data_IF_640395609969
#
_entry.id   IF_640395609969
#
_cell.length_a   1.000
_cell.length_b   1.000
_cell.length_c   1.000
_cell.angle_alpha   90.00
_cell.angle_beta   90.00
_cell.angle_gamma   90.00
#
_symmetry.space_group_name_H-M   'P 1'
#
loop_
_entity.id
_entity.type
_entity.pdbx_description
1 polymer ?
#
# COMPACT_ATOMS: atom_id res chain seq x y z
N UNK A 1 -14.47 -13.13 2.61
CA UNK A 1 -15.30 -11.93 1.38
C UNK A 1 -14.88 -10.62 1.41
N UNK A 2 -15.00 -10.08 2.79
CA UNK A 2 -14.34 -8.51 3.17
C UNK A 2 -13.06 -8.14 2.15
N UNK A 3 -12.01 -9.00 2.47
CA UNK A 3 -10.82 -8.61 1.87
C UNK A 3 -10.96 -8.12 0.42
N UNK A 4 -12.10 -8.85 -0.51
CA UNK A 4 -11.97 -8.57 -2.27
C UNK A 4 -12.71 -6.85 -2.10
N UNK A 5 -13.68 -6.01 -1.27
CA UNK A 5 -13.96 -5.15 -1.15
C UNK A 5 -12.98 -3.96 -0.48
N UNK A 6 -12.20 -4.48 -0.14
CA UNK A 6 -11.18 -3.61 0.23
C UNK A 6 -10.05 -3.63 -0.38
N UNK A 7 -9.49 -4.48 -1.47
CA UNK A 7 -8.64 -4.63 -2.66
C UNK A 7 -9.08 -3.69 -3.51
N UNK A 8 -10.34 -4.15 -3.55
CA UNK A 8 -11.02 -2.62 -4.71
C UNK A 8 -11.56 -1.45 -4.77
N UNK A 9 -11.22 -1.22 -3.30
CA UNK A 9 -11.46 0.20 -3.12
C UNK A 9 -9.87 0.66 -2.48
N UNK A 10 -8.43 -0.48 -2.27
CA UNK A 10 -7.54 0.43 -2.65
C UNK A 10 -6.75 0.77 -3.96
N UNK A 11 -7.49 -0.52 -4.94
CA UNK A 11 -6.97 -0.33 -6.04
C UNK A 11 -7.54 1.02 -6.54
N UNK A 12 -8.55 1.24 -6.56
CA UNK A 12 -9.24 2.77 -7.24
C UNK A 12 -8.79 3.43 -6.33
N UNK A 13 -8.64 3.86 -5.00
CA UNK A 13 -7.94 4.60 -4.30
C UNK A 13 -6.53 5.25 -5.15
N UNK A 14 -5.75 4.28 -5.13
CA UNK A 14 -4.20 4.16 -5.50
C UNK A 14 -4.23 4.93 -7.38
N UNK A 15 -5.09 4.37 -7.83
CA UNK A 15 -5.67 4.50 -9.34
C UNK A 15 -5.95 5.80 -9.59
N UNK A 16 -6.98 6.38 -8.70
CA UNK A 16 -7.28 8.14 -8.75
C UNK A 16 -5.62 8.78 -8.85
N UNK A 17 -5.29 8.50 -7.40
CA UNK A 17 -4.03 9.19 -7.56
C UNK A 17 -2.92 9.29 -8.26
N UNK A 18 -2.98 8.38 -9.01
CA UNK A 18 -2.11 7.85 -10.79
C UNK A 18 -2.17 9.21 -11.63
N UNK A 19 -3.91 9.14 -12.03
CA UNK A 19 -4.22 9.96 -12.49
C UNK A 19 -3.95 11.65 -12.54
N UNK A 20 -3.84 11.48 -11.09
CA UNK A 20 -4.16 13.03 -10.59
C UNK A 20 -2.46 13.80 -10.91
N UNK A 21 -1.52 12.93 -10.77
CA UNK A 21 -0.17 13.07 -11.39
C UNK A 21 -0.02 12.68 -12.94
N UNK A 22 -0.87 11.95 -13.50
CA UNK A 22 -0.64 11.64 -14.81
C UNK A 22 0.87 10.60 -14.75
N UNK A 23 0.27 9.80 -13.88
CA UNK A 23 0.77 8.27 -13.62
C UNK A 23 0.10 7.54 -14.74
N UNK A 24 0.97 5.99 -14.42
CA UNK A 24 -0.05 5.18 -15.25
C UNK A 24 -0.87 4.48 -13.88
N UNK A 25 -2.08 4.77 -14.40
CA UNK A 25 -3.17 4.07 -13.18
C UNK A 25 -2.99 2.90 -12.72
N UNK A 26 -2.92 1.70 -13.74
CA UNK A 26 -3.05 -0.01 -13.45
C UNK A 26 -1.68 -0.16 -12.14
N UNK A 27 -0.68 0.13 -12.44
CA UNK A 27 0.87 0.14 -11.70
C UNK A 27 0.34 0.26 -10.47
N UNK A 28 0.13 1.55 -9.83
CA UNK A 28 -0.28 2.26 -8.67
C UNK A 28 -1.76 1.11 -8.20
N UNK A 29 -2.68 0.97 -8.77
CA UNK A 29 -3.70 -0.21 -8.14
C UNK A 29 -2.91 -1.31 -8.13
N UNK A 30 -2.06 -2.17 -8.52
CA UNK A 30 -1.61 -3.23 -8.49
C UNK A 30 -0.41 -3.05 -7.22
N UNK A 31 0.18 -1.73 -7.09
CA UNK A 31 1.12 -1.88 -5.89
C UNK A 31 0.08 -1.58 -4.56
N UNK A 32 -1.24 -1.16 -4.57
CA UNK A 32 -2.43 -0.86 -3.76
C UNK A 32 -2.30 -2.39 -2.93
N UNK A 33 -2.62 -3.42 -4.32
CA UNK A 33 -3.15 -4.71 -4.04
C UNK A 33 -1.64 -5.32 -3.42
N UNK A 34 -0.52 -5.11 -4.10
CA UNK A 34 0.58 -5.71 -3.43
C UNK A 34 1.09 -5.26 -1.83
N UNK A 35 1.08 -3.95 -1.62
CA UNK A 35 0.57 -3.45 -0.33
C UNK A 35 0.10 -4.22 0.99
N UNK A 36 -1.56 -4.19 0.31
CA UNK A 36 -2.29 -4.60 1.33
C UNK A 36 -2.09 -6.45 1.48
N UNK A 37 -1.76 -6.97 0.47
CA UNK A 37 -1.61 -8.93 0.62
C UNK A 37 -0.15 -9.10 1.24
N UNK A 38 1.20 -8.00 0.82
CA UNK A 38 2.65 -7.88 1.59
C UNK A 38 2.02 -7.78 2.92
N UNK A 39 1.40 -6.68 3.25
CA UNK A 39 0.78 -6.70 5.02
C UNK A 39 0.60 -8.36 5.70
N UNK A 40 -0.74 -8.29 5.05
CA UNK A 40 -1.18 -9.66 5.33
C UNK A 40 -0.40 -10.49 5.84
N UNK A 41 0.54 -11.20 4.25
CA UNK A 41 1.78 -11.96 4.65
C UNK A 41 2.34 -12.00 5.71
N UNK A 42 3.00 -10.71 5.84
CA UNK A 42 3.64 -10.62 7.26
C UNK A 42 3.00 -10.73 8.35
N UNK A 43 2.11 -10.00 7.92
CA UNK A 43 1.91 -10.21 9.77
C UNK A 43 1.42 -11.86 10.13
N UNK A 44 0.88 -11.99 8.93
CA UNK A 44 -0.06 -13.99 9.10
C UNK A 44 2.04 -15.00 9.30
N UNK A 45 2.78 -14.77 8.70
CA UNK A 45 3.63 -14.84 9.19
C UNK A 45 4.62 -14.84 10.46
N UNK A 46 4.30 -13.56 10.92
CA UNK A 46 5.12 -13.03 12.24
C UNK A 46 4.12 -13.44 13.12
N UNK A 47 3.04 -13.66 13.16
CA UNK A 47 2.25 -14.02 14.00
C UNK A 47 2.44 -15.92 14.05
N UNK A 48 1.99 -16.69 12.73
CA UNK A 48 2.91 -17.87 12.89
C UNK A 48 4.00 -18.12 13.70
N UNK A 49 5.26 -17.39 13.40
CA UNK A 49 6.65 -17.79 14.06
C UNK A 49 6.35 -17.47 15.53
N UNK A 50 5.49 -16.32 16.11
CA UNK A 50 5.26 -16.11 17.21
C UNK A 50 4.27 -17.35 18.09
N UNK A 51 3.42 -17.73 17.49
CA UNK A 51 2.77 -18.77 18.06
C UNK A 51 3.84 -20.16 18.03
N UNK A 52 4.38 -20.68 17.37
CA UNK A 52 5.21 -21.70 17.01
C UNK A 52 6.74 -21.81 17.79
N UNK A 53 6.79 -20.30 18.58
CA UNK A 53 7.68 -20.01 19.65
C UNK A 53 7.28 -19.99 20.75
N UNK A 54 6.02 -19.13 21.57
CA UNK A 54 5.64 -18.64 22.82
C UNK A 54 4.73 -20.39 23.01
N UNK A 55 3.77 -20.77 22.13
CA UNK A 55 2.79 -21.61 22.09
C UNK A 55 2.06 -23.07 21.22
N UNK A 56 3.54 -23.48 20.96
CA UNK A 56 3.29 -24.76 19.54
C UNK A 56 2.39 -25.24 19.76
N UNK A 57 1.76 -25.85 20.89
CA UNK A 57 0.16 -26.74 20.97
C UNK A 57 -0.94 -25.74 19.89
N UNK A 58 -0.67 -24.69 20.48
CA UNK A 58 -1.92 -23.54 19.74
C UNK A 58 -1.68 -23.42 18.04
N UNK A 59 -0.71 -23.66 17.44
CA UNK A 59 0.32 -23.59 17.00
C UNK A 59 -0.80 -24.70 15.37
N UNK A 60 -1.36 -25.65 15.71
CA UNK A 60 -1.97 -26.67 14.84
C UNK A 60 -3.90 -26.72 14.99
N UNK A 61 -4.33 -25.55 16.09
CA UNK A 61 -5.46 -25.03 15.79
C UNK A 61 -5.66 -23.84 15.73
N UNK A 62 -5.05 -23.04 14.63
CA UNK A 62 -5.29 -21.65 14.51
C UNK A 62 -6.37 -21.72 13.06
N UNK A 63 -7.38 -20.96 12.91
CA UNK A 63 -8.57 -21.11 12.18
C UNK A 63 -8.32 -19.48 11.53
N UNK A 64 -6.97 -19.58 10.28
CA UNK A 64 -6.63 -18.93 9.42
C UNK A 64 -8.19 -18.25 8.49
N UNK A 65 -9.15 -18.89 8.28
CA UNK A 65 -9.72 -19.06 7.01
C UNK A 65 -11.42 -18.49 7.70
N UNK A 66 -11.55 -18.25 8.92
CA UNK A 66 -12.60 -17.82 9.82
C UNK A 66 -12.35 -15.91 9.99
N UNK A 67 -13.58 -15.22 10.83
CA UNK A 67 -13.57 -14.32 11.62
C UNK A 67 -13.10 -14.57 12.82
N UNK A 68 -11.48 -14.06 12.81
CA UNK A 68 -10.88 -14.05 14.29
C UNK A 68 -10.42 -12.76 14.42
N UNK A 69 -10.41 -12.79 15.78
CA UNK A 69 -9.83 -11.01 16.48
C UNK A 69 -8.62 -10.77 15.48
N UNK A 70 -7.73 -11.74 15.63
CA UNK A 70 -6.63 -11.61 14.67
C UNK A 70 -6.77 -10.91 12.91
N UNK A 71 -7.42 -11.69 12.83
CA UNK A 71 -7.91 -11.49 10.92
C UNK A 71 -8.43 -9.88 11.02
N UNK A 72 -9.34 -9.49 12.03
CA UNK A 72 -10.02 -7.73 12.17
C UNK A 72 -8.63 -6.99 12.21
N UNK A 73 -7.51 -7.64 13.32
CA UNK A 73 -6.38 -6.49 13.39
C UNK A 73 -5.62 -6.74 12.62
N UNK A 74 -5.51 -8.01 11.77
CA UNK A 74 -4.64 -8.05 10.29
C UNK A 74 -5.79 -6.80 9.55
N UNK A 75 -6.91 -7.13 9.05
CA UNK A 75 -7.41 -5.81 8.30
C UNK A 75 -7.02 -4.38 8.25
N UNK A 76 -7.40 -4.55 9.45
CA UNK A 76 -7.19 -2.97 10.12
C UNK A 76 -5.72 -2.50 10.13
N UNK A 77 -4.49 -3.45 10.33
CA UNK A 77 -3.52 -3.00 9.99
C UNK A 77 -3.18 -3.06 8.73
N UNK A 78 -3.47 -3.33 7.81
CA UNK A 78 -3.34 -3.50 6.37
C UNK A 78 -3.97 -2.14 5.46
N UNK A 79 -5.04 -2.04 5.93
CA UNK A 79 -5.39 -0.59 5.79
C UNK A 79 -4.75 0.75 5.68
N UNK A 80 -4.15 0.33 7.12
CA UNK A 80 -3.52 2.01 7.45
C UNK A 80 -1.92 1.64 6.53
N UNK A 81 -1.70 0.67 6.52
CA UNK A 81 -0.34 0.51 5.95
C UNK A 81 -0.60 0.65 3.91
N UNK A 82 -2.03 0.54 3.72
CA UNK A 82 -2.25 1.06 2.25
C UNK A 82 -2.26 2.55 2.32
N UNK A 83 -2.86 3.10 3.50
CA UNK A 83 -2.81 4.62 3.79
C UNK A 83 -2.05 5.24 3.93
N UNK A 84 -0.53 4.83 4.73
CA UNK A 84 0.76 5.51 4.73
C UNK A 84 1.25 5.64 3.69
N UNK A 85 1.18 4.61 2.84
CA UNK A 85 2.21 4.65 1.82
C UNK A 85 1.38 5.27 0.59
N UNK A 86 -0.22 5.40 0.91
CA UNK A 86 -0.59 6.43 -0.28
C UNK A 86 0.11 7.52 0.10
N UNK A 87 -0.23 8.11 1.22
CA UNK A 87 0.29 9.48 1.94
C UNK A 87 1.93 9.65 1.58
N UNK A 88 2.38 8.75 1.65
CA UNK A 88 3.98 8.63 1.33
C UNK A 88 4.13 9.10 -0.09
N UNK A 89 3.84 8.45 -1.17
CA UNK A 89 3.59 8.38 -2.84
C UNK A 89 2.88 10.01 -3.22
N UNK A 90 1.84 10.50 -2.12
CA UNK A 90 1.05 11.59 -2.46
C UNK A 90 1.87 12.85 -2.31
N UNK A 91 2.62 13.03 -1.09
CA UNK A 91 3.55 13.58 -0.69
C UNK A 91 4.98 13.84 -1.59
N UNK A 92 5.33 12.26 -2.19
CA UNK A 92 6.27 12.57 -3.18
C UNK A 92 5.84 12.86 -4.50
N UNK A 93 4.69 12.53 -4.82
CA UNK A 93 4.47 13.18 -6.28
C UNK A 93 3.93 14.59 -6.02
N UNK A 94 3.51 14.99 -5.34
CA UNK A 94 3.37 16.72 -4.97
C UNK A 94 4.72 17.23 -4.56
N UNK A 95 5.64 16.86 -4.49
CA UNK A 95 6.98 17.78 -4.28
C UNK A 95 7.80 17.40 -5.75
N UNK A 96 7.31 16.10 -6.48
CA UNK A 96 8.22 15.74 -7.72
C UNK A 96 7.32 17.00 -8.73
N UNK A 97 6.12 17.18 -8.77
CA UNK A 97 5.56 18.40 -9.37
C UNK A 97 5.87 19.89 -9.09
N UNK A 98 6.20 20.36 -8.05
CA UNK A 98 6.79 21.46 -7.65
C UNK A 98 8.11 22.08 -8.19
N UNK A 99 8.75 20.99 -8.23
CA UNK A 99 10.30 21.01 -8.91
C UNK A 99 10.64 21.40 -9.95
N UNK A 100 9.96 20.67 -10.87
CA UNK A 100 9.77 20.63 -12.41
C UNK A 100 9.53 22.05 -12.83
N UNK A 101 8.33 22.84 -12.56
CA UNK A 101 8.27 24.25 -13.05
C UNK A 101 9.01 24.90 -13.22
N UNK A 102 10.41 25.24 -12.63
CA UNK A 102 11.08 25.67 -12.24
C UNK A 102 12.39 25.79 -13.05
N UNK A 103 12.68 24.32 -13.22
CA UNK A 103 14.04 24.14 -14.11
C UNK A 103 13.45 24.11 -15.72
N UNK A 104 12.53 24.23 -16.00
CA UNK A 104 11.85 23.96 -17.43
C UNK A 104 11.80 25.91 -17.48
N UNK A 105 12.01 26.19 -16.79
CA UNK A 105 11.87 28.10 -17.09
C UNK A 105 13.85 28.31 -16.77
N UNK A 106 13.85 28.24 -16.17
CA UNK A 106 15.87 28.35 -16.36
C UNK A 106 16.49 27.83 -17.77
N UNK A 107 15.92 26.82 -18.44
CA UNK A 107 16.20 26.40 -19.78
C UNK A 107 15.94 27.55 -20.78
N UNK A 108 14.75 28.04 -21.08
CA UNK A 108 14.08 29.19 -21.57
C UNK A 108 15.18 29.94 -22.10
N UNK A 109 16.08 30.63 -21.26
CA UNK A 109 17.25 31.44 -21.46
C UNK A 109 18.39 31.19 -21.99
N UNK A 110 18.79 29.70 -21.94
CA UNK A 110 20.10 29.01 -22.90
C UNK A 110 20.18 28.73 -23.84
N UNK A 111 19.63 29.57 -24.99
CA UNK A 111 20.10 29.48 -26.48
C UNK A 111 21.85 30.13 -26.71
N UNK A 112 22.40 29.01 -27.31
CA UNK A 112 23.37 29.44 -27.96
C UNK A 112 24.13 30.80 -27.54
N UNK A 113 25.97 29.97 -27.16
CA UNK A 113 26.97 30.14 -27.88
C UNK A 113 27.65 29.15 -28.87
#
# INVERSE_FOLDING_TARGET
MLSIFILIGAYRYYAQLAERFGKTKWQYGVLAIGIYLGTQLLLGFAYGMYLGITDPESAENVNYTGFSAVNIVGWLISIVAVWGVYKFLENKLIKERSVKPIVEIDEIGKTSE
#
